data_IF_249556897260
#
_entry.id   IF_249556897260
#
_cell.length_a   1.000
_cell.length_b   1.000
_cell.length_c   1.000
_cell.angle_alpha   90.00
_cell.angle_beta   90.00
_cell.angle_gamma   90.00
#
_symmetry.space_group_name_H-M   'P 1'
#
loop_
_entity.id
_entity.type
_entity.pdbx_description
1 polymer ?
#
# COMPACT_ATOMS: atom_id res chain seq x y z
N UNK A 1 -21.93 -9.63 53.55
CA UNK A 1 -23.26 -9.13 52.83
C UNK A 1 -23.24 -10.13 51.47
N UNK A 2 -24.38 -10.84 51.55
CA UNK A 2 -24.77 -12.33 50.64
C UNK A 2 -24.71 -11.57 49.11
N UNK A 3 -23.97 -12.12 48.38
CA UNK A 3 -24.23 -11.46 46.88
C UNK A 3 -25.12 -12.03 46.31
N UNK A 4 -25.91 -12.78 46.32
CA UNK A 4 -27.36 -13.35 45.88
C UNK A 4 -27.99 -12.14 46.26
N UNK A 5 -28.35 -11.88 47.32
CA UNK A 5 -29.28 -10.89 47.81
C UNK A 5 -29.17 -9.32 47.20
N UNK A 6 -28.08 -9.35 46.91
CA UNK A 6 -27.72 -7.69 46.07
C UNK A 6 -28.30 -8.47 44.47
N UNK A 7 -27.86 -9.45 43.77
CA UNK A 7 -28.10 -10.02 42.11
C UNK A 7 -29.73 -9.56 42.73
N UNK A 8 -30.65 -10.24 43.15
CA UNK A 8 -31.90 -10.26 43.05
C UNK A 8 -32.61 -9.71 43.31
N UNK A 9 -32.44 -8.30 44.15
CA UNK A 9 -32.50 -7.01 44.22
C UNK A 9 -32.17 -6.09 43.09
N UNK A 10 -31.15 -6.09 42.66
CA UNK A 10 -30.85 -5.51 41.30
C UNK A 10 -31.48 -5.47 40.29
N UNK A 11 -32.13 -6.48 40.08
CA UNK A 11 -32.77 -7.77 38.79
C UNK A 11 -33.96 -6.87 38.79
N UNK A 12 -34.62 -7.03 40.14
CA UNK A 12 -35.65 -6.31 41.03
C UNK A 12 -35.87 -5.09 40.48
N UNK A 13 -35.04 -3.95 40.65
CA UNK A 13 -35.09 -3.02 40.70
C UNK A 13 -34.89 -2.66 39.17
N UNK A 14 -34.22 -3.36 38.16
CA UNK A 14 -34.47 -3.06 37.01
C UNK A 14 -35.81 -3.38 36.16
N UNK A 15 -36.24 -4.58 36.86
CA UNK A 15 -37.46 -4.96 36.09
C UNK A 15 -38.52 -4.00 36.62
N UNK A 16 -38.22 -3.37 37.56
CA UNK A 16 -39.42 -1.81 38.24
C UNK A 16 -39.53 -0.37 37.27
N UNK A 17 -38.34 -0.38 36.50
CA UNK A 17 -37.74 0.82 35.85
C UNK A 17 -37.37 0.13 34.76
N UNK A 18 -38.03 -0.29 33.70
CA UNK A 18 -37.81 -1.17 32.76
C UNK A 18 -37.50 -0.16 31.67
N UNK A 19 -38.42 1.09 31.90
CA UNK A 19 -38.46 1.85 30.66
C UNK A 19 -37.64 3.07 31.11
N UNK A 20 -36.87 3.46 32.26
CA UNK A 20 -35.24 4.19 32.43
C UNK A 20 -34.45 2.83 32.03
N UNK A 21 -34.37 1.86 31.98
CA UNK A 21 -33.17 0.78 32.13
C UNK A 21 -33.02 0.85 30.95
N UNK A 22 -34.35 0.07 30.11
CA UNK A 22 -34.00 0.13 28.37
C UNK A 22 -33.46 1.28 27.44
N UNK A 23 -34.21 2.69 27.91
CA UNK A 23 -33.71 4.10 27.95
C UNK A 23 -31.82 3.86 27.99
N UNK A 24 -31.49 3.54 29.57
CA UNK A 24 -29.84 3.94 29.42
C UNK A 24 -29.05 3.16 28.36
N UNK A 25 -29.82 1.16 28.09
CA UNK A 25 -29.39 0.97 27.44
C UNK A 25 -28.87 1.28 26.24
N UNK A 26 -29.88 1.77 25.67
CA UNK A 26 -30.34 2.04 24.20
C UNK A 26 -29.20 3.27 24.18
N UNK A 27 -28.74 3.55 25.16
CA UNK A 27 -27.77 5.53 24.97
C UNK A 27 -26.45 4.48 25.12
N UNK A 28 -26.68 3.44 25.56
CA UNK A 28 -24.75 2.97 25.83
C UNK A 28 -25.07 2.26 24.51
N UNK A 29 -26.02 1.83 24.10
CA UNK A 29 -25.82 0.56 22.83
C UNK A 29 -25.29 1.67 21.44
N UNK A 30 -26.20 2.69 21.54
CA UNK A 30 -26.01 3.79 20.43
C UNK A 30 -24.30 4.37 20.68
N UNK A 31 -23.85 4.61 21.39
CA UNK A 31 -22.59 5.63 21.53
C UNK A 31 -21.41 4.50 21.32
N UNK A 32 -21.93 3.20 21.48
CA UNK A 32 -20.82 2.02 21.86
C UNK A 32 -20.64 1.59 20.07
N UNK A 33 -21.99 1.52 19.54
CA UNK A 33 -21.89 1.70 17.96
C UNK A 33 -21.24 2.69 17.14
N UNK A 34 -21.25 3.81 17.73
CA UNK A 34 -20.89 4.80 17.22
C UNK A 34 -19.23 4.97 17.03
N UNK A 35 -18.79 4.59 17.99
CA UNK A 35 -17.61 4.44 18.83
C UNK A 35 -16.61 3.28 17.63
N UNK A 36 -17.63 2.67 17.25
CA UNK A 36 -16.86 1.05 16.41
C UNK A 36 -17.14 1.33 15.59
N UNK A 37 -18.05 1.98 14.69
CA UNK A 37 -18.18 2.66 13.41
C UNK A 37 -16.89 3.60 13.35
N UNK A 38 -16.31 4.52 14.47
CA UNK A 38 -15.90 5.30 14.03
C UNK A 38 -14.26 5.10 13.96
N UNK A 39 -13.89 3.39 14.65
CA UNK A 39 -12.43 2.86 14.72
C UNK A 39 -12.88 2.49 13.28
N UNK A 40 -13.41 1.63 12.43
CA UNK A 40 -13.94 0.76 11.44
C UNK A 40 -13.64 1.52 10.16
N UNK A 41 -13.81 3.14 10.18
CA UNK A 41 -13.59 3.86 9.61
C UNK A 41 -12.34 4.36 9.16
N UNK A 42 -11.97 4.76 10.13
CA UNK A 42 -10.54 5.04 10.83
C UNK A 42 -9.07 4.00 9.79
N UNK A 43 -9.43 2.70 10.00
CA UNK A 43 -9.02 1.34 10.00
C UNK A 43 -9.27 1.52 8.49
N UNK A 44 -10.66 1.38 8.12
CA UNK A 44 -10.53 1.86 6.54
C UNK A 44 -10.02 3.06 5.65
N UNK A 45 -9.86 4.36 5.87
CA UNK A 45 -9.34 5.09 5.58
C UNK A 45 -7.83 4.75 5.71
N UNK A 46 -7.01 4.38 6.70
CA UNK A 46 -5.61 4.19 6.84
C UNK A 46 -5.55 2.80 5.49
N UNK A 47 -6.23 1.82 5.65
CA UNK A 47 -5.89 0.97 4.11
C UNK A 47 -6.26 1.44 2.76
N UNK A 48 -7.05 2.29 2.76
CA UNK A 48 -6.70 3.02 1.62
C UNK A 48 -5.92 3.88 1.14
N UNK A 49 -5.52 4.75 2.10
CA UNK A 49 -4.06 5.79 2.23
C UNK A 49 -2.93 4.56 1.45
N UNK A 50 -2.82 3.73 2.17
CA UNK A 50 -1.58 2.83 2.38
C UNK A 50 -1.65 1.87 0.73
N UNK A 51 -2.63 1.92 0.54
CA UNK A 51 -2.67 1.59 -1.38
C UNK A 51 -2.93 2.48 -1.92
N UNK A 52 -3.36 3.40 -1.72
CA UNK A 52 -3.12 4.52 -3.02
C UNK A 52 -1.84 4.91 -2.39
N UNK A 53 -0.68 5.44 -1.52
CA UNK A 53 0.37 5.71 -1.56
C UNK A 53 1.75 4.42 -2.05
N UNK A 54 1.37 3.19 -1.72
CA UNK A 54 1.47 2.05 -2.75
C UNK A 54 0.96 1.74 -3.95
N UNK A 55 0.41 2.42 -4.61
CA UNK A 55 0.07 2.06 -6.17
C UNK A 55 0.36 3.36 -6.90
N UNK A 56 1.24 4.48 -6.39
CA UNK A 56 1.56 5.21 -7.38
C UNK A 56 3.41 4.88 -7.37
N UNK A 57 4.14 4.48 -7.82
CA UNK A 57 5.22 4.07 -8.39
C UNK A 57 5.41 4.40 -10.15
N UNK A 58 6.74 4.87 -10.33
CA UNK A 58 7.22 5.13 -11.78
C UNK A 58 8.93 4.29 -11.12
N UNK A 59 8.58 3.90 -12.91
CA UNK A 59 9.43 3.01 -13.25
C UNK A 59 10.99 3.57 -13.68
N UNK A 60 11.86 3.30 -13.33
CA UNK A 60 13.15 3.52 -13.80
C UNK A 60 13.42 2.34 -14.91
N UNK A 61 13.48 1.88 -15.96
CA UNK A 61 14.05 1.10 -16.55
C UNK A 61 15.47 1.05 -16.96
N UNK A 62 16.29 -0.04 -17.24
CA UNK A 62 17.56 -0.10 -16.30
C UNK A 62 18.23 0.10 -18.09
N UNK A 63 19.21 -0.06 -18.58
CA UNK A 63 20.03 -0.24 -19.98
C UNK A 63 20.42 -1.63 -19.48
N UNK A 64 20.21 -2.68 -20.44
CA UNK A 64 20.58 -4.68 -20.53
C UNK A 64 22.00 -4.72 -20.09
N UNK A 65 22.78 -3.71 -20.37
CA UNK A 65 24.64 -3.70 -20.92
C UNK A 65 25.06 -2.35 -19.15
N UNK A 66 24.56 -2.25 -18.76
CA UNK A 66 24.55 -1.48 -17.19
C UNK A 66 25.45 -2.09 -16.61
N UNK A 67 26.49 -1.57 -16.05
CA UNK A 67 27.64 -1.71 -15.64
C UNK A 67 27.44 -1.45 -14.13
N UNK A 68 28.35 -2.40 -13.65
CA UNK A 68 28.18 -2.28 -12.02
C UNK A 68 28.20 -1.13 -11.40
N UNK A 69 29.29 -0.37 -11.60
CA UNK A 69 29.31 0.94 -11.45
C UNK A 69 28.58 2.08 -12.07
N UNK A 70 27.53 1.81 -12.86
CA UNK A 70 26.50 2.76 -13.31
C UNK A 70 25.45 2.15 -12.58
N UNK A 71 24.98 1.50 -12.13
CA UNK A 71 24.48 0.44 -11.03
C UNK A 71 24.58 1.20 -9.84
N UNK A 72 25.89 1.20 -9.32
CA UNK A 72 26.11 1.48 -8.03
C UNK A 72 26.10 2.90 -7.37
N UNK A 73 26.09 4.40 -8.67
CA UNK A 73 25.85 5.57 -9.26
C UNK A 73 24.76 5.79 -8.72
N UNK A 74 23.45 5.26 -9.90
CA UNK A 74 22.02 4.95 -9.63
C UNK A 74 21.69 5.01 -8.41
N UNK A 75 22.10 3.97 -7.80
CA UNK A 75 21.98 3.34 -6.04
C UNK A 75 22.00 4.76 -5.48
N UNK A 76 23.35 5.05 -5.37
CA UNK A 76 23.67 6.35 -4.57
C UNK A 76 22.88 7.94 -5.01
N UNK A 77 22.25 7.82 -6.48
CA UNK A 77 21.40 8.84 -6.43
C UNK A 77 19.92 8.70 -5.95
N UNK A 78 19.53 7.68 -6.01
CA UNK A 78 18.37 7.11 -5.83
C UNK A 78 17.98 7.43 -3.85
N UNK A 79 19.03 6.80 -3.32
CA UNK A 79 19.73 7.11 -1.67
C UNK A 79 19.55 8.23 -1.99
N UNK A 80 20.16 9.40 -2.17
CA UNK A 80 20.38 10.84 -1.89
C UNK A 80 19.20 11.70 -2.55
N UNK A 81 17.83 11.10 -2.71
CA UNK A 81 17.10 11.71 -3.55
C UNK A 81 16.09 11.96 -2.47
N UNK A 82 15.90 13.12 -2.25
CA UNK A 82 14.77 13.73 -0.68
C UNK A 82 13.30 13.78 -1.73
N UNK A 83 13.11 13.32 -2.66
CA UNK A 83 11.93 13.49 -3.51
C UNK A 83 11.29 11.48 -3.44
N UNK A 84 12.32 11.04 -2.88
CA UNK A 84 11.70 9.32 -3.47
C UNK A 84 11.59 9.01 -1.70
N UNK A 85 9.93 8.02 -1.68
CA UNK A 85 10.18 8.00 -0.36
C UNK A 85 11.26 6.52 -0.05
N UNK A 86 10.87 5.76 -0.87
CA UNK A 86 11.55 4.24 -0.93
C UNK A 86 11.03 3.73 -2.54
N UNK A 87 12.71 2.37 -2.90
CA UNK A 87 12.92 2.46 -4.28
C UNK A 87 12.54 0.66 -3.30
N UNK A 88 12.84 -0.07 -4.96
CA UNK A 88 13.10 -1.62 -4.86
C UNK A 88 14.21 -1.77 -6.42
N UNK A 89 14.90 -2.86 -6.29
CA UNK A 89 15.20 -3.08 -7.69
C UNK A 89 14.19 -4.46 -8.33
N UNK A 90 14.07 -4.36 -9.74
CA UNK A 90 13.24 -5.75 -9.33
C UNK A 90 14.43 -6.32 -11.06
N UNK A 91 14.79 -7.28 -10.71
CA UNK A 91 15.43 -8.40 -11.56
C UNK A 91 14.77 -8.63 -12.81
N UNK A 92 15.06 -9.18 -14.12
CA UNK A 92 14.67 -9.59 -14.88
C UNK A 92 13.82 -11.09 -14.67
N UNK A 93 14.22 -11.58 -13.95
CA UNK A 93 13.70 -13.20 -13.88
C UNK A 93 12.47 -13.13 -12.90
N UNK A 94 12.48 -11.75 -11.88
CA UNK A 94 11.60 -11.52 -11.17
C UNK A 94 10.18 -10.15 -11.97
N UNK A 95 10.83 -9.64 -12.90
CA UNK A 95 9.91 -8.71 -13.87
C UNK A 95 9.18 -9.72 -14.96
N UNK A 96 9.66 -11.01 -15.40
CA UNK A 96 8.59 -12.44 -15.79
C UNK A 96 7.95 -12.81 -14.88
N UNK A 97 7.93 -12.99 -13.78
CA UNK A 97 7.66 -13.74 -13.02
C UNK A 97 6.11 -13.02 -12.39
N UNK A 98 6.16 -11.30 -12.33
CA UNK A 98 4.92 -10.16 -12.17
C UNK A 98 4.75 -10.60 -13.45
N UNK A 99 5.41 -10.43 -14.34
CA UNK A 99 4.87 -9.97 -15.94
C UNK A 99 3.61 -11.45 -16.50
N UNK A 100 3.57 -12.88 -15.99
CA UNK A 100 3.48 -13.45 -15.79
C UNK A 100 2.33 -13.60 -14.65
N UNK A 101 2.24 -13.56 -13.95
CA UNK A 101 1.15 -13.03 -12.63
C UNK A 101 -0.19 -12.33 -13.09
N UNK A 102 0.36 -11.06 -13.08
CA UNK A 102 -0.23 -9.95 -13.40
C UNK A 102 -1.35 -9.87 -14.97
N UNK A 103 -0.38 -10.47 -16.15
CA UNK A 103 -1.20 -10.43 -17.31
C UNK A 103 -1.38 -11.62 -18.19
N UNK A 104 -1.15 -12.86 -17.65
CA UNK A 104 -1.68 -14.31 -17.88
C UNK A 104 -1.72 -15.45 -16.53
N UNK A 105 -2.43 -15.20 -15.69
CA UNK A 105 -2.43 -15.70 -14.73
C UNK A 105 -3.23 -17.76 -14.99
N UNK A 106 -3.59 -17.60 -16.22
CA UNK A 106 -4.62 -18.36 -16.99
C UNK A 106 -4.31 -18.74 -17.96
N UNK A 107 -3.12 -18.67 -18.80
CA UNK A 107 -2.43 -18.68 -19.82
C UNK A 107 -0.95 -19.35 -19.55
N UNK A 108 -0.47 -20.33 -19.35
CA UNK A 108 0.89 -20.61 -18.98
C UNK A 108 1.77 -20.60 -20.17
N UNK A 109 0.93 -21.00 -21.32
CA UNK A 109 1.29 -21.48 -23.06
C UNK A 109 2.03 -19.91 -23.51
N UNK A 110 1.36 -18.80 -23.28
CA UNK A 110 1.52 -17.06 -23.28
C UNK A 110 3.12 -17.14 -22.60
N UNK A 111 3.08 -17.52 -21.38
CA UNK A 111 4.48 -17.51 -20.56
C UNK A 111 5.32 -18.28 -20.87
N UNK A 112 5.23 -19.07 -21.79
CA UNK A 112 7.02 -19.61 -22.05
C UNK A 112 7.57 -19.18 -23.41
N UNK A 113 6.45 -18.67 -24.27
CA UNK A 113 7.00 -17.25 -25.37
C UNK A 113 8.19 -16.19 -24.66
N UNK A 114 7.86 -15.59 -23.42
CA UNK A 114 8.60 -14.84 -23.11
C UNK A 114 9.97 -15.09 -21.90
N UNK A 115 10.97 -14.75 -22.85
CA UNK A 115 11.80 -15.03 -21.56
C UNK A 115 12.66 -13.84 -20.41
N UNK A 116 13.05 -13.71 -20.09
CA UNK A 116 13.54 -12.92 -18.72
C UNK A 116 14.57 -12.12 -19.88
N UNK A 117 15.53 -12.26 -20.37
CA UNK A 117 16.27 -11.30 -21.68
C UNK A 117 15.57 -10.58 -22.52
N UNK A 118 14.40 -10.54 -22.75
CA UNK A 118 13.51 -9.49 -23.37
C UNK A 118 13.14 -8.54 -22.37
N UNK A 119 12.69 -8.99 -21.40
CA UNK A 119 12.57 -7.87 -20.05
C UNK A 119 13.45 -7.16 -19.62
N UNK A 120 13.65 -5.89 -19.23
CA UNK A 120 14.84 -5.18 -18.57
C UNK A 120 14.57 -5.21 -17.34
N UNK A 121 15.61 -5.35 -16.62
CA UNK A 121 15.21 -5.12 -15.21
C UNK A 121 15.27 -3.31 -15.03
N UNK A 122 14.56 -3.17 -13.49
CA UNK A 122 13.93 -1.62 -13.63
C UNK A 122 14.43 -1.67 -11.98
N UNK A 123 14.26 -0.23 -11.24
CA UNK A 123 13.92 0.26 -10.02
C UNK A 123 12.30 1.35 -10.05
N UNK A 124 11.46 -0.30 -9.42
CA UNK A 124 10.33 0.83 -8.62
C UNK A 124 10.47 1.71 -8.10
N UNK A 125 9.96 2.75 -7.67
CA UNK A 125 10.28 3.73 -7.31
C UNK A 125 8.97 4.62 -6.91
N UNK A 126 9.09 4.85 -5.17
CA UNK A 126 7.27 5.35 -4.78
C UNK A 126 8.38 6.95 -4.26
N UNK A 127 7.41 7.94 -5.08
CA UNK A 127 7.93 9.35 -5.18
C UNK A 127 7.07 9.88 -3.04
N UNK A 128 7.96 10.55 -2.90
CA UNK A 128 7.73 11.41 -1.63
C UNK A 128 6.90 12.25 -1.52
N UNK A 129 5.98 12.75 -2.96
CA UNK A 129 4.99 13.50 -3.01
C UNK A 129 4.04 12.92 -4.55
N UNK A 130 3.31 12.66 -4.22
CA UNK A 130 1.85 12.46 -5.02
C UNK A 130 1.69 12.94 -6.29
N UNK A 131 2.08 13.79 -6.03
CA UNK A 131 1.62 14.83 -7.71
C UNK A 131 2.42 14.58 -8.81
N UNK A 132 1.99 14.76 -9.87
CA UNK A 132 2.26 14.43 -11.24
C UNK A 132 3.35 15.41 -11.64
N UNK A 133 3.28 16.31 -11.34
CA UNK A 133 4.22 17.74 -11.94
C UNK A 133 5.78 17.04 -10.93
N UNK A 134 5.78 16.58 -9.58
CA UNK A 134 7.15 16.50 -8.73
C UNK A 134 7.86 15.00 -9.12
N UNK A 135 6.29 14.13 -9.85
CA UNK A 135 6.84 12.78 -10.27
C UNK A 135 7.82 13.09 -11.28
N UNK A 136 7.16 13.82 -12.56
CA UNK A 136 7.64 13.94 -13.42
C UNK A 136 9.04 14.87 -14.08
N UNK A 137 9.73 15.84 -12.71
CA UNK A 137 10.25 16.46 -12.60
C UNK A 137 11.50 15.52 -11.95
N UNK A 138 10.96 14.29 -11.40
CA UNK A 138 12.11 13.18 -10.65
C UNK A 138 12.53 12.75 -11.35
N UNK A 139 11.50 11.87 -11.99
CA UNK A 139 11.66 10.82 -13.21
C UNK A 139 12.76 11.58 -14.53
N UNK A 140 12.69 12.62 -14.89
CA UNK A 140 13.52 13.17 -15.91
C UNK A 140 14.60 13.47 -15.54
N UNK A 141 14.66 13.85 -14.11
CA UNK A 141 16.34 14.04 -13.95
C UNK A 141 17.31 12.30 -13.93
N UNK A 142 15.91 11.42 -13.13
CA UNK A 142 16.70 10.11 -13.68
C UNK A 142 16.85 9.50 -15.29
N UNK A 143 15.90 9.98 -16.04
CA UNK A 143 16.35 9.60 -17.72
C UNK A 143 17.59 9.87 -18.21
N UNK A 144 18.32 11.38 -17.92
CA UNK A 144 19.18 11.98 -18.29
C UNK A 144 20.61 10.74 -17.13
N UNK A 145 20.39 9.77 -16.13
CA UNK A 145 21.93 9.34 -15.68
C UNK A 145 22.21 8.25 -16.79
N UNK A 146 23.73 7.75 -16.90
CA UNK A 146 23.85 6.72 -17.36
C UNK A 146 23.54 5.56 -17.05
N UNK A 147 22.83 4.61 -17.98
CA UNK A 147 22.77 2.76 -17.52
C UNK A 147 20.81 3.45 -17.62
N UNK A 148 19.93 4.37 -17.63
CA UNK A 148 19.00 4.54 -17.47
C UNK A 148 18.73 4.33 -19.04
N UNK A 149 17.20 3.64 -19.17
CA UNK A 149 16.82 3.35 -20.63
C UNK A 149 15.50 4.50 -20.82
N UNK A 150 15.03 4.30 -19.90
CA UNK A 150 14.00 5.32 -19.73
C UNK A 150 12.86 5.22 -18.23
N UNK A 151 12.35 6.30 -18.19
CA UNK A 151 11.19 6.43 -16.87
C UNK A 151 10.03 6.42 -17.17
N UNK A 152 8.60 5.60 -16.62
CA UNK A 152 7.41 5.57 -16.61
C UNK A 152 6.79 5.65 -15.83
N UNK A 153 6.09 6.45 -15.25
CA UNK A 153 5.03 6.64 -14.30
C UNK A 153 4.01 5.08 -14.57
N UNK A 154 3.56 4.76 -13.41
CA UNK A 154 2.18 3.47 -13.38
C UNK A 154 1.35 3.60 -12.57
N UNK A 155 0.10 3.77 -13.17
CA UNK A 155 -0.70 3.94 -12.13
C UNK A 155 -0.89 2.48 -11.38
N UNK A 156 -1.58 1.74 -10.92
CA UNK A 156 -2.38 0.31 -10.25
C UNK A 156 -3.14 0.45 -9.72
#
# INVERSE_FOLDING_TARGET
MNVDYLIKETARNLRRNLTLTLASVLTVAVSLSLLGVALLLQKGVNNATDRWENGVEFIIWVQPDITENQKNLLQTDLDNSTGISSYRYVSQEEALKEFNEDYFPDNPEITQLVTADVIPSSYRVIPAQLNAEAIEIIASGFEAKPGVKKSSSRNR
#
